data_IF_115243915316
#
_entry.id   IF_115243915316
#
_cell.length_a   1.000
_cell.length_b   1.000
_cell.length_c   1.000
_cell.angle_alpha   90.00
_cell.angle_beta   90.00
_cell.angle_gamma   90.00
#
_symmetry.space_group_name_H-M   'P 1'
#
loop_
_entity.id
_entity.type
_entity.pdbx_description
1 polymer ?
#
# COMPACT_ATOMS: atom_id res chain seq x y z
N UNK A 1 7.94 21.07 10.82
CA UNK A 1 8.20 20.82 9.35
C UNK A 1 8.16 19.29 9.12
N UNK A 2 7.34 19.55 8.23
CA UNK A 2 6.11 17.69 8.28
C UNK A 2 6.90 16.50 8.11
N UNK A 3 6.92 15.66 8.29
CA UNK A 3 7.12 14.51 8.18
C UNK A 3 7.51 13.93 6.51
N UNK A 4 8.78 13.14 6.72
CA UNK A 4 9.15 13.28 5.06
C UNK A 4 8.58 12.22 4.28
N UNK A 5 8.07 11.97 3.26
CA UNK A 5 7.11 11.11 2.48
C UNK A 5 7.92 10.72 1.01
N UNK A 6 7.86 9.76 0.37
CA UNK A 6 8.34 9.52 -0.87
C UNK A 6 7.25 8.02 -1.18
N UNK A 7 6.80 8.48 -2.04
CA UNK A 7 6.05 7.42 -3.50
C UNK A 7 6.72 6.81 -4.83
N UNK A 8 7.22 5.99 -4.87
CA UNK A 8 7.94 5.60 -6.11
C UNK A 8 7.41 4.69 -7.10
N UNK A 9 7.11 4.68 -8.33
CA UNK A 9 6.59 3.29 -8.90
C UNK A 9 8.34 3.02 -9.65
N UNK A 10 8.39 1.69 -9.30
CA UNK A 10 9.48 0.83 -9.55
C UNK A 10 9.67 0.36 -10.96
N UNK A 11 8.24 -0.19 -11.03
CA UNK A 11 7.89 -1.22 -12.33
C UNK A 11 6.52 -0.73 -12.53
N UNK A 12 5.94 -0.90 -13.69
CA UNK A 12 5.04 -0.80 -14.19
C UNK A 12 4.32 -1.69 -15.14
N UNK A 13 3.66 -2.16 -15.70
CA UNK A 13 2.84 -2.22 -17.01
C UNK A 13 1.53 -2.80 -17.02
N UNK A 14 0.89 -3.37 -18.10
CA UNK A 14 -0.54 -3.52 -17.86
C UNK A 14 -1.45 -4.45 -16.78
N UNK A 15 -0.19 -5.34 -16.55
CA UNK A 15 -0.87 -6.60 -15.38
C UNK A 15 -0.19 -6.36 -13.63
N UNK A 16 1.32 -6.03 -13.68
CA UNK A 16 1.82 -5.51 -12.80
C UNK A 16 2.17 -4.13 -12.24
N UNK A 17 2.39 -4.14 -11.18
CA UNK A 17 3.09 -2.69 -10.86
C UNK A 17 3.83 -2.92 -9.22
N UNK A 18 5.05 -2.50 -9.34
CA UNK A 18 5.66 -2.54 -8.02
C UNK A 18 5.68 -0.85 -7.92
N UNK A 19 5.37 -0.83 -6.82
CA UNK A 19 5.99 0.46 -5.93
C UNK A 19 6.49 0.37 -4.69
N UNK A 20 7.44 1.34 -4.55
CA UNK A 20 7.99 1.81 -2.98
C UNK A 20 7.40 2.81 -2.35
N UNK A 21 7.22 2.73 -1.01
CA UNK A 21 6.96 3.80 0.19
C UNK A 21 7.87 4.06 1.08
N UNK A 22 8.45 5.56 1.52
CA UNK A 22 9.02 5.79 2.41
C UNK A 22 8.43 6.79 3.17
N UNK A 23 8.29 6.54 4.99
CA UNK A 23 8.25 7.46 5.42
C UNK A 23 9.74 7.65 6.83
N UNK A 24 9.77 9.09 7.08
CA UNK A 24 10.70 9.37 8.54
C UNK A 24 10.02 10.53 9.06
N UNK A 25 10.05 10.02 10.04
CA UNK A 25 8.92 10.92 11.31
C UNK A 25 9.71 12.13 11.31
N UNK A 26 9.06 13.44 11.22
CA UNK A 26 10.03 14.76 11.74
C UNK A 26 9.01 15.45 12.86
N UNK A 27 8.15 15.99 12.49
CA UNK A 27 7.23 16.30 13.87
C UNK A 27 5.68 16.31 13.64
N UNK A 28 4.78 15.34 12.60
CA UNK A 28 3.23 15.53 12.07
C UNK A 28 2.78 14.37 12.51
N UNK A 29 3.42 13.37 13.35
CA UNK A 29 2.97 12.53 14.12
C UNK A 29 2.43 11.34 12.97
N UNK A 30 1.27 10.79 13.31
CA UNK A 30 1.06 9.46 12.38
C UNK A 30 0.06 9.66 11.12
N UNK A 31 0.68 8.57 10.21
CA UNK A 31 -0.38 9.04 9.28
C UNK A 31 -1.90 8.09 9.38
N UNK A 32 -2.74 8.96 8.67
CA UNK A 32 -4.07 8.30 9.08
C UNK A 32 -4.55 8.19 7.77
N UNK A 33 -5.37 7.18 7.29
CA UNK A 33 -5.43 6.59 6.12
C UNK A 33 -4.93 7.17 4.39
N UNK A 34 -3.63 7.37 4.72
CA UNK A 34 -3.19 7.60 3.55
C UNK A 34 -3.17 7.15 2.43
N UNK A 35 -3.83 7.63 1.24
CA UNK A 35 -3.40 6.70 0.07
C UNK A 35 -2.50 6.93 -0.55
N UNK A 36 -1.87 5.87 -0.87
CA UNK A 36 -0.17 5.64 -1.28
C UNK A 36 -0.77 4.89 -2.59
N UNK A 37 -1.82 3.56 -3.17
CA UNK A 37 -1.85 3.71 -4.36
C UNK A 37 -3.15 3.75 -4.64
N UNK A 38 -3.47 4.84 -5.87
CA UNK A 38 -4.55 5.56 -6.17
C UNK A 38 -4.75 4.60 -7.52
N UNK A 39 -5.24 3.78 -7.75
CA UNK A 39 -5.79 3.02 -8.61
C UNK A 39 -6.05 3.98 -10.22
N UNK A 40 -6.82 4.71 -9.79
CA UNK A 40 -7.58 6.04 -10.98
C UNK A 40 -6.49 6.27 -11.93
N UNK A 41 -4.89 6.29 -11.35
CA UNK A 41 -3.94 7.17 -11.59
C UNK A 41 -2.94 6.15 -12.41
N UNK A 42 -3.24 4.69 -12.42
CA UNK A 42 -2.47 3.79 -12.93
C UNK A 42 -2.71 3.55 -14.31
N UNK A 43 -1.87 3.22 -15.37
CA UNK A 43 -1.66 3.02 -16.77
C UNK A 43 -3.20 1.88 -16.68
N UNK A 44 -3.55 2.08 -17.92
CA UNK A 44 -4.74 1.23 -18.69
C UNK A 44 -3.83 0.17 -19.16
N UNK A 45 -5.64 -1.03 -19.21
CA UNK A 45 -4.77 -1.99 -19.91
C UNK A 45 -4.66 -1.85 -21.34
N UNK A 46 -4.32 -3.01 -21.88
CA UNK A 46 -3.94 -2.90 -23.56
C UNK A 46 -5.62 -2.91 -24.32
N UNK A 47 -6.72 -2.96 -23.58
CA UNK A 47 -8.15 -2.59 -23.83
C UNK A 47 -8.57 -0.92 -24.20
N UNK A 48 -7.82 -0.81 -23.41
CA UNK A 48 -8.38 1.25 -22.64
C UNK A 48 -9.08 1.06 -21.50
N UNK A 49 -9.06 -0.12 -20.18
CA UNK A 49 -9.58 -0.21 -19.33
C UNK A 49 -9.07 0.50 -18.33
N UNK A 50 -9.45 1.53 -17.44
CA UNK A 50 -8.63 1.93 -16.08
C UNK A 50 -8.49 0.66 -15.02
N UNK A 51 -7.82 0.95 -14.39
CA UNK A 51 -7.54 -0.19 -13.10
C UNK A 51 -8.17 0.56 -12.21
N UNK A 52 -9.30 -0.54 -11.51
CA UNK A 52 -10.24 -0.46 -10.83
C UNK A 52 -10.02 -1.01 -9.60
N UNK A 53 -8.95 -2.10 -9.25
CA UNK A 53 -8.30 -1.97 -7.79
C UNK A 53 -7.03 -3.17 -8.29
N UNK A 54 -6.25 -3.82 -6.81
CA UNK A 54 -4.64 -4.50 -7.29
C UNK A 54 -5.21 -5.51 -5.97
N UNK A 55 -4.52 -6.26 -6.20
CA UNK A 55 -4.18 -7.20 -5.21
C UNK A 55 -2.77 -7.45 -4.94
N UNK A 56 -2.55 -7.56 -3.80
CA UNK A 56 -1.11 -7.63 -3.09
C UNK A 56 -0.56 -8.87 -3.14
N UNK A 57 0.73 -9.07 -4.34
CA UNK A 57 1.03 -10.42 -4.64
C UNK A 57 2.50 -10.55 -3.42
N UNK A 58 3.15 -9.54 -3.26
CA UNK A 58 4.13 -9.35 -1.95
C UNK A 58 4.78 -8.25 -1.34
N UNK A 59 4.66 -8.40 -0.29
CA UNK A 59 5.05 -7.06 0.52
C UNK A 59 6.62 -7.32 1.31
N UNK A 60 7.65 -6.85 0.89
CA UNK A 60 8.31 -6.21 1.99
C UNK A 60 8.71 -5.38 2.70
N UNK A 61 9.31 -4.85 3.90
CA UNK A 61 9.80 -3.93 4.15
C UNK A 61 10.27 -3.89 5.53
N UNK A 62 10.66 -2.60 5.94
CA UNK A 62 11.55 -2.75 7.27
C UNK A 62 11.01 -1.40 8.01
N UNK A 63 10.61 -1.85 9.20
CA UNK A 63 9.80 -0.55 9.91
C UNK A 63 10.51 -0.24 11.04
N UNK A 64 10.84 0.50 12.40
CA UNK A 64 11.58 0.81 12.99
C UNK A 64 10.50 2.20 13.84
N UNK A 65 10.26 1.20 15.12
CA UNK A 65 9.64 2.21 16.38
C UNK A 65 8.31 2.42 15.77
N UNK A 66 7.44 2.35 14.82
CA UNK A 66 6.12 2.32 14.77
C UNK A 66 5.67 1.12 14.23
N UNK A 67 4.30 0.91 13.97
CA UNK A 67 3.57 -0.16 13.40
C UNK A 67 2.67 0.57 12.06
N UNK A 68 3.07 -0.38 10.73
CA UNK A 68 1.55 0.22 9.39
C UNK A 68 1.19 -0.95 9.20
N UNK A 69 -0.19 -0.07 9.60
CA UNK A 69 -1.32 -1.12 8.60
C UNK A 69 -1.43 -0.67 7.11
N UNK A 70 -1.36 -1.90 6.09
CA UNK A 70 -1.89 -1.52 4.72
C UNK A 70 -2.93 -1.85 4.57
N UNK A 71 -4.44 -1.33 4.26
CA UNK A 71 -5.73 -1.19 3.99
C UNK A 71 -5.91 -0.92 2.54
N UNK A 72 -7.08 -1.72 2.41
CA UNK A 72 -7.75 -1.35 0.92
C UNK A 72 -8.94 -0.35 1.68
N UNK A 73 -8.91 0.51 0.88
CA UNK A 73 -9.92 2.53 0.74
C UNK A 73 -10.95 1.45 0.45
N UNK A 74 -12.27 1.83 1.13
CA UNK A 74 -13.67 1.62 1.57
C UNK A 74 -14.36 2.91 2.25
N UNK A 75 -15.48 3.14 2.37
CA UNK A 75 -16.18 3.74 3.67
C UNK A 75 -15.79 3.30 4.64
N UNK A 76 -14.69 1.68 5.03
CA UNK A 76 -14.42 1.59 6.36
C UNK A 76 -13.41 0.92 6.27
N UNK A 77 -12.09 1.53 6.02
CA UNK A 77 -10.95 0.85 5.96
C UNK A 77 -10.60 -0.80 5.96
N UNK A 78 -10.44 -1.72 5.30
CA UNK A 78 -9.93 -3.19 5.58
C UNK A 78 -8.70 -3.17 5.69
N UNK A 79 -8.12 -3.92 6.74
CA UNK A 79 -6.96 -4.22 6.92
C UNK A 79 -6.16 -5.14 6.69
N UNK A 80 -5.42 -5.09 5.41
CA UNK A 80 -4.68 -6.05 4.68
C UNK A 80 -3.54 -7.00 5.06
N UNK A 81 -3.30 -6.05 5.70
CA UNK A 81 -1.94 -6.15 6.27
C UNK A 81 -1.38 -5.71 7.78
N UNK A 82 -0.83 -6.11 8.90
CA UNK A 82 -0.72 -5.47 9.45
C UNK A 82 1.53 -5.60 9.47
N UNK A 83 1.89 -4.52 10.14
CA UNK A 83 3.71 -4.51 9.94
C UNK A 83 4.23 -4.08 11.10
N UNK A 84 4.28 -4.93 12.50
CA UNK A 84 4.67 -4.59 13.29
C UNK A 84 5.95 -4.18 13.60
N UNK A 85 6.33 -3.37 14.58
CA UNK A 85 7.34 -3.07 15.06
C UNK A 85 8.31 -3.41 15.28
N UNK A 86 9.77 -3.09 14.89
CA UNK A 86 11.34 -3.23 14.58
C UNK A 86 11.05 -4.24 14.04
N UNK A 87 10.34 -4.80 13.03
CA UNK A 87 10.47 -5.56 11.88
C UNK A 87 10.94 -5.34 10.29
N UNK A 88 11.47 -6.27 10.14
CA UNK A 88 11.91 -6.33 8.68
C UNK A 88 11.66 -7.96 8.18
N UNK A 89 10.96 -7.76 6.90
CA UNK A 89 10.81 -8.84 6.40
C UNK A 89 9.94 -9.19 4.96
N UNK A 90 9.37 -10.27 4.77
CA UNK A 90 8.84 -10.50 3.09
C UNK A 90 7.59 -11.28 3.68
N UNK A 91 6.33 -11.21 2.89
CA UNK A 91 5.76 -11.98 2.47
C UNK A 91 5.28 -12.29 0.84
N UNK A 92 4.79 -13.66 0.45
CA UNK A 92 5.10 -13.87 -0.79
C UNK A 92 3.68 -14.80 -1.35
N UNK A 93 2.70 -14.06 -1.75
CA UNK A 93 1.23 -14.62 -1.77
C UNK A 93 0.89 -14.75 -3.35
N UNK A 94 2.22 -15.06 -4.01
CA UNK A 94 1.75 -15.28 -5.52
C UNK A 94 1.64 -16.71 -5.74
N UNK A 95 2.19 -17.83 -5.01
CA UNK A 95 1.55 -18.75 -4.82
C UNK A 95 0.01 -19.23 -4.70
N UNK A 96 -0.77 -18.50 -4.09
CA UNK A 96 -1.89 -18.33 -3.86
C UNK A 96 -2.56 -17.14 -4.48
N UNK A 97 -1.95 -16.59 -5.92
CA UNK A 97 -2.61 -15.43 -6.77
C UNK A 97 -2.66 -13.77 -6.25
N UNK A 98 -1.89 -13.93 -4.91
CA UNK A 98 -2.20 -12.66 -4.29
C UNK A 98 -3.29 -12.65 -2.96
N UNK A 99 -3.24 -11.46 -2.22
CA UNK A 99 -4.57 -11.65 -1.01
C UNK A 99 -5.78 -10.47 -2.31
N UNK A 100 -6.86 -10.82 -1.17
CA UNK A 100 -8.22 -10.08 -1.92
C UNK A 100 -8.02 -8.72 -2.75
N UNK A 101 -9.10 -8.78 -3.85
CA UNK A 101 -8.85 -7.84 -4.50
C UNK A 101 -9.31 -6.04 -3.90
N UNK A 102 -8.74 -5.56 -3.84
CA UNK A 102 -8.85 -4.07 -3.28
C UNK A 102 -10.47 -3.27 -3.70
N UNK A 103 -10.89 -3.81 -4.98
CA UNK A 103 -11.95 -3.10 -5.23
C UNK A 103 -13.36 -4.10 -5.07
N UNK A 104 -13.10 -5.28 -4.50
CA UNK A 104 -13.70 -6.09 -3.67
C UNK A 104 -14.27 -6.55 -1.92
N UNK A 105 -13.16 -5.26 -1.81
CA UNK A 105 -12.55 -5.52 -0.08
C UNK A 105 -13.50 -4.42 0.44
N UNK A 106 -14.43 -4.66 1.49
CA UNK A 106 -15.09 -4.01 2.23
C UNK A 106 -16.39 -3.51 1.70
N UNK A 107 -16.88 -2.14 2.47
CA UNK A 107 -17.88 -1.57 1.76
C UNK A 107 -17.99 -0.04 0.85
N UNK A 108 -18.42 -0.06 -0.21
CA UNK A 108 -18.46 0.83 -1.15
C UNK A 108 -16.81 0.74 -1.46
N UNK A 109 -16.24 -0.14 -1.82
CA UNK A 109 -14.75 -0.06 -2.09
C UNK A 109 -14.09 1.00 -3.33
N UNK A 110 -13.13 1.73 -3.00
CA UNK A 110 -12.59 2.57 -4.03
C UNK A 110 -11.67 1.84 -5.13
N UNK A 111 -10.95 0.97 -4.26
CA UNK A 111 -9.85 0.16 -4.89
C UNK A 111 -8.55 0.45 -4.46
N UNK A 112 -8.30 1.65 -3.93
CA UNK A 112 -6.85 2.09 -3.23
C UNK A 112 -6.26 1.86 -2.37
N UNK A 113 -5.09 1.52 -2.10
CA UNK A 113 -4.39 1.08 -1.08
C UNK A 113 -3.82 2.37 0.07
N UNK A 114 -4.19 1.96 1.66
CA UNK A 114 -3.74 3.13 2.29
C UNK A 114 -3.05 2.99 3.56
N UNK A 115 -2.29 3.92 3.82
CA UNK A 115 -1.74 3.12 5.36
C UNK A 115 -1.99 3.99 6.50
N UNK A 116 -2.02 3.56 7.59
CA UNK A 116 -1.91 4.29 8.79
C UNK A 116 -1.01 3.94 9.53
N UNK A 117 -0.22 4.67 10.19
CA UNK A 117 0.63 4.43 10.90
C UNK A 117 0.35 4.55 12.32
N UNK A 118 1.08 3.76 13.57
CA UNK A 118 0.51 4.24 14.88
C UNK A 118 2.01 3.73 15.91
N UNK A 119 1.52 5.33 16.29
CA UNK A 119 3.40 4.97 17.75
C UNK A 119 4.53 5.72 16.72
N UNK A 120 4.26 6.50 15.61
CA UNK A 120 5.23 7.22 15.17
C UNK A 120 5.90 8.19 15.87
N UNK A 121 7.16 8.62 16.20
CA UNK A 121 7.60 9.34 16.63
C UNK A 121 8.89 9.65 16.77
N UNK A 122 10.23 10.26 17.51
CA UNK A 122 11.29 10.62 16.88
C UNK A 122 12.26 9.95 16.63
N UNK A 123 13.06 9.65 15.52
CA UNK A 123 13.55 8.68 14.55
C UNK A 123 13.01 7.10 14.08
N UNK A 124 11.90 7.70 14.07
CA UNK A 124 11.08 6.38 12.98
C UNK A 124 10.65 6.41 11.97
N UNK A 125 10.44 5.13 11.23
CA UNK A 125 10.45 5.50 9.70
C UNK A 125 10.26 3.83 9.20
N UNK A 126 9.48 4.08 7.98
CA UNK A 126 9.67 2.66 7.41
C UNK A 126 9.65 2.91 6.11
N UNK A 127 9.92 1.47 5.45
CA UNK A 127 10.05 1.30 4.08
C UNK A 127 9.26 0.26 3.49
N UNK A 128 8.41 0.08 2.75
CA UNK A 128 7.42 -0.60 1.95
C UNK A 128 8.25 -0.83 0.55
N UNK A 129 7.75 -2.14 -0.04
CA UNK A 129 7.63 -1.92 -1.13
C UNK A 129 6.58 -3.31 -1.74
N UNK A 130 5.45 -2.53 -2.53
CA UNK A 130 4.23 -3.23 -3.10
C UNK A 130 4.68 -4.38 -4.31
N UNK A 131 4.48 -5.26 -4.22
CA UNK A 131 4.44 -5.87 -5.87
C UNK A 131 2.79 -6.53 -5.88
N UNK A 132 2.02 -5.73 -6.94
CA UNK A 132 0.77 -5.42 -6.81
C UNK A 132 0.21 -6.32 -8.38
N UNK A 133 -0.63 -7.13 -8.39
CA UNK A 133 -1.36 -7.70 -9.46
C UNK A 133 -3.00 -6.52 -10.15
N UNK A 134 -2.68 -5.60 -10.92
CA UNK A 134 -3.71 -4.60 -11.44
C UNK A 134 -5.19 -5.49 -11.81
N UNK A 135 -6.15 -5.28 -11.50
CA UNK A 135 -7.21 -5.36 -11.52
C UNK A 135 -8.54 -4.57 -12.68
N UNK A 136 -9.21 -4.65 -13.47
CA UNK A 136 -9.58 -4.37 -14.52
C UNK A 136 -10.72 -4.39 -14.40
N UNK A 137 -12.04 -3.94 -14.70
CA UNK A 137 -13.46 -4.60 -14.23
C UNK A 137 -14.15 -3.78 -13.30
#
# INVERSE_FOLDING_TARGET
MADITSSTILSENTRQIVMAFQYQYVDTGNESAVTKVDVSTLQANSNGDACTGVQILKCTWVVKGMTVQVMAGASTNIIMLNLDEGQSGEVDYTDVGGLPNTKQTGTSPTGDIKFTTTGAGAGDSYQIVLTMKKKYG
#
